data_IF_756772354532
#
_entry.id   IF_756772354532
#
_cell.length_a   1.000
_cell.length_b   1.000
_cell.length_c   1.000
_cell.angle_alpha   90.00
_cell.angle_beta   90.00
_cell.angle_gamma   90.00
#
_symmetry.space_group_name_H-M   'P 1'
#
loop_
_entity.id
_entity.type
_entity.pdbx_description
1 polymer ?
#
# COMPACT_ATOMS: atom_id res chain seq x y z
N UNK A 1 17.78 -11.47 6.47
CA UNK A 1 17.51 -10.95 4.96
C UNK A 1 16.64 -9.50 5.62
N UNK A 2 17.25 -8.49 5.15
CA UNK A 2 16.19 -7.35 6.16
C UNK A 2 16.00 -6.70 4.28
N UNK A 3 14.74 -6.52 3.99
CA UNK A 3 14.11 -5.68 3.29
C UNK A 3 13.86 -4.47 3.40
N UNK A 4 14.14 -3.45 2.39
CA UNK A 4 14.06 -2.06 3.00
C UNK A 4 13.35 -1.38 1.92
N UNK A 5 12.97 -0.23 2.41
CA UNK A 5 12.65 0.96 1.20
C UNK A 5 13.60 1.90 1.42
N UNK A 6 13.92 2.70 -0.31
CA UNK A 6 14.76 2.83 -0.52
C UNK A 6 14.43 4.37 -1.40
N UNK A 7 15.27 5.90 -1.23
CA UNK A 7 14.75 6.50 -1.54
C UNK A 7 15.61 7.44 -2.80
N UNK A 8 14.94 7.58 -4.06
CA UNK A 8 16.42 7.82 -4.69
C UNK A 8 17.15 9.16 -4.64
N UNK A 9 18.04 9.87 -4.38
CA UNK A 9 18.14 11.40 -4.45
C UNK A 9 17.92 12.24 -4.96
N UNK A 10 17.32 13.57 -5.61
CA UNK A 10 16.90 14.47 -6.28
C UNK A 10 15.66 14.28 -6.61
N UNK A 11 15.02 13.31 -6.56
CA UNK A 11 14.00 12.86 -7.12
C UNK A 11 13.06 12.53 -5.77
N UNK A 12 13.33 11.96 -5.05
CA UNK A 12 12.79 11.23 -3.91
C UNK A 12 11.76 10.32 -4.31
N UNK A 13 11.65 9.15 -5.23
CA UNK A 13 10.93 8.81 -5.74
C UNK A 13 11.54 6.87 -4.81
N UNK A 14 10.11 6.70 -4.65
CA UNK A 14 10.69 5.59 -3.65
C UNK A 14 10.62 3.85 -4.25
N UNK A 15 11.39 3.50 -3.97
CA UNK A 15 11.42 2.22 -4.02
C UNK A 15 11.59 0.96 -3.43
N UNK A 16 11.05 -0.27 -3.21
CA UNK A 16 11.00 -1.53 -2.31
C UNK A 16 12.68 -2.68 -2.92
N UNK A 17 13.35 -2.49 -2.29
CA UNK A 17 14.89 -3.33 -2.28
C UNK A 17 14.97 -4.48 -1.68
N UNK A 18 14.58 -5.45 -2.49
CA UNK A 18 14.98 -7.01 -2.21
C UNK A 18 16.58 -6.93 -1.94
N UNK A 19 16.42 -8.40 -0.58
CA UNK A 19 18.34 -8.86 0.06
C UNK A 19 19.25 -8.39 -1.17
N UNK A 20 18.70 -8.80 -2.49
CA UNK A 20 19.53 -9.09 -3.77
C UNK A 20 19.71 -7.60 -4.10
N UNK A 21 19.74 -6.56 -3.91
CA UNK A 21 19.92 -5.55 -4.25
C UNK A 21 18.74 -4.68 -5.02
N UNK A 22 18.04 -5.95 -5.64
CA UNK A 22 16.96 -5.38 -7.18
C UNK A 22 16.08 -4.29 -6.40
N UNK A 23 15.42 -3.72 -6.95
CA UNK A 23 14.94 -2.45 -6.71
C UNK A 23 13.47 -2.52 -7.76
N UNK A 24 12.39 -2.42 -7.00
CA UNK A 24 11.02 -2.06 -7.83
C UNK A 24 10.47 -0.79 -7.31
N UNK A 25 10.20 -0.19 -8.26
CA UNK A 25 9.18 0.89 -8.04
C UNK A 25 7.92 1.13 -7.08
N UNK A 26 8.24 1.50 -5.86
CA UNK A 26 6.68 1.71 -5.03
C UNK A 26 6.03 2.62 -4.98
N UNK A 27 6.79 4.22 -5.28
CA UNK A 27 6.15 5.25 -5.64
C UNK A 27 6.66 6.27 -5.69
N UNK A 28 5.89 6.89 -6.89
CA UNK A 28 6.73 8.56 -7.46
C UNK A 28 7.73 9.70 -6.59
N UNK A 29 7.27 10.10 -5.22
CA UNK A 29 7.72 10.56 -4.01
C UNK A 29 7.65 10.17 -2.94
N UNK A 30 8.71 10.65 -2.12
CA UNK A 30 8.64 10.74 -0.03
C UNK A 30 7.45 11.27 0.03
N UNK A 31 6.73 12.22 -0.46
CA UNK A 31 5.56 13.08 0.29
C UNK A 31 4.24 12.40 -0.41
N UNK A 32 4.33 11.66 -1.57
CA UNK A 32 3.30 10.76 -2.11
C UNK A 32 3.40 9.60 -1.24
N UNK A 33 4.49 8.80 -0.66
CA UNK A 33 4.67 7.87 -0.57
C UNK A 33 3.79 7.90 1.15
N UNK A 34 4.21 8.96 1.82
CA UNK A 34 3.91 9.35 3.38
C UNK A 34 2.10 9.79 3.28
N UNK A 35 1.86 10.30 2.59
CA UNK A 35 0.56 10.60 2.27
C UNK A 35 -0.14 9.65 1.68
N UNK A 36 0.15 8.42 0.91
CA UNK A 36 -0.21 7.04 0.79
C UNK A 36 -0.42 5.86 2.15
N UNK A 37 1.00 6.13 3.01
CA UNK A 37 0.79 5.51 4.17
C UNK A 37 -0.64 5.94 5.26
N UNK A 38 -0.66 7.58 5.07
CA UNK A 38 -1.23 8.22 6.44
C UNK A 38 -2.62 7.90 6.13
N UNK A 39 -3.33 8.01 4.29
CA UNK A 39 -4.51 7.90 4.16
C UNK A 39 -4.74 6.13 5.04
N UNK A 40 -3.83 5.30 4.17
CA UNK A 40 -4.30 3.81 4.55
C UNK A 40 -4.38 3.61 6.03
N UNK A 41 -3.12 3.94 6.72
CA UNK A 41 -3.13 3.84 8.18
C UNK A 41 -4.44 4.34 9.25
N UNK A 42 -5.36 5.48 8.49
CA UNK A 42 -6.01 5.97 9.06
C UNK A 42 -7.13 5.27 9.21
N UNK A 43 -7.70 5.29 7.45
CA UNK A 43 -8.87 4.46 7.18
C UNK A 43 -9.19 3.15 8.22
N UNK A 44 -7.85 2.28 7.98
CA UNK A 44 -8.18 1.14 8.72
C UNK A 44 -8.35 1.35 10.27
N UNK A 45 -7.15 1.71 10.96
CA UNK A 45 -7.75 2.34 12.05
C UNK A 45 -9.30 2.68 12.82
N UNK A 46 -9.83 3.44 11.82
CA UNK A 46 -11.25 3.77 11.80
C UNK A 46 -12.16 2.76 11.30
N UNK A 47 -12.12 1.96 10.54
CA UNK A 47 -12.56 0.80 10.23
C UNK A 47 -13.25 -0.31 11.12
N UNK A 48 -14.60 -0.47 11.00
CA UNK A 48 -15.37 -1.30 11.91
C UNK A 48 -15.02 -2.95 10.94
N UNK A 49 -15.35 -2.72 9.68
CA UNK A 49 -15.24 -3.27 9.23
C UNK A 49 -14.21 -4.33 8.98
N UNK A 50 -12.84 -3.21 8.75
CA UNK A 50 -11.67 -4.03 8.96
C UNK A 50 -10.80 -4.77 10.22
N UNK A 51 -11.33 -4.09 11.13
CA UNK A 51 -11.37 -4.71 12.71
C UNK A 51 -11.48 -6.08 13.00
N UNK A 52 -12.83 -6.51 12.26
CA UNK A 52 -13.01 -7.39 12.91
C UNK A 52 -13.66 -8.20 11.80
N UNK A 53 -13.30 -9.18 10.59
CA UNK A 53 -13.97 -9.28 9.22
C UNK A 53 -14.67 -10.47 9.06
N UNK A 54 -14.43 -11.33 10.36
CA UNK A 54 -14.80 -12.67 10.38
C UNK A 54 -16.11 -12.60 9.40
N UNK A 55 -17.21 -12.46 9.39
CA UNK A 55 -18.71 -12.92 9.01
C UNK A 55 -18.58 -11.88 8.27
N UNK A 56 -17.61 -10.70 7.47
CA UNK A 56 -17.68 -9.83 6.66
C UNK A 56 -17.25 -9.31 5.61
N UNK A 57 -16.81 -10.58 5.56
CA UNK A 57 -14.99 -10.94 3.85
C UNK A 57 -15.66 -10.21 2.81
N UNK A 58 -16.70 -10.21 2.52
CA UNK A 58 -17.08 -9.43 1.14
C UNK A 58 -17.58 -7.68 1.22
N UNK A 59 -17.49 -7.40 2.52
CA UNK A 59 -17.47 -6.26 2.85
C UNK A 59 -16.36 -5.39 3.16
N UNK A 60 -15.39 -6.23 3.55
CA UNK A 60 -13.90 -5.76 3.74
C UNK A 60 -13.39 -5.85 2.68
N UNK A 61 -13.74 -6.88 1.67
CA UNK A 61 -12.75 -7.19 0.39
C UNK A 61 -13.29 -5.49 -0.49
N UNK A 62 -14.59 -5.10 -0.26
CA UNK A 62 -15.43 -3.85 -0.81
C UNK A 62 -14.79 -2.54 -0.21
N UNK A 63 -14.79 -2.89 0.92
CA UNK A 63 -13.74 -1.69 1.73
C UNK A 63 -12.40 -1.34 1.01
N UNK A 64 -11.56 -2.50 0.99
CA UNK A 64 -10.13 -2.63 0.61
C UNK A 64 -9.93 -2.17 -0.95
N UNK A 65 -10.98 -2.44 -1.85
CA UNK A 65 -11.12 -2.20 -3.52
C UNK A 65 -11.28 -0.56 -3.12
N UNK A 66 -12.52 0.10 -2.20
CA UNK A 66 -12.41 1.34 -2.12
C UNK A 66 -10.93 2.12 -2.09
N UNK A 67 -10.44 1.53 -1.02
CA UNK A 67 -9.66 2.01 -0.57
C UNK A 67 -8.15 2.23 -1.27
N UNK A 68 -8.15 0.83 -1.99
CA UNK A 68 -7.01 0.92 -3.28
C UNK A 68 -7.68 2.08 -4.47
N UNK A 69 -8.40 2.05 -4.73
CA UNK A 69 -8.94 3.40 -5.52
C UNK A 69 -8.69 5.04 -5.34
N UNK A 70 -9.05 4.83 -4.08
CA UNK A 70 -8.45 6.59 -2.90
C UNK A 70 -7.37 6.26 -3.48
N UNK A 71 -5.91 5.74 -2.96
CA UNK A 71 -4.63 5.69 -3.08
C UNK A 71 -4.41 5.73 -4.50
N UNK A 72 -5.07 5.29 -5.15
CA UNK A 72 -4.17 5.52 -6.82
C UNK A 72 -5.06 6.90 -7.45
N UNK A 73 -5.62 7.69 -6.71
CA UNK A 73 -5.58 9.04 -7.03
C UNK A 73 -4.62 9.88 -6.50
N UNK A 74 -4.12 9.17 -5.45
CA UNK A 74 -2.63 10.15 -4.57
C UNK A 74 -1.65 10.03 -5.30
N UNK A 75 -1.43 8.35 -5.69
CA UNK A 75 -0.09 8.05 -6.40
C UNK A 75 -0.69 7.22 -7.70
N UNK A 76 -1.24 7.82 -8.91
CA UNK A 76 -1.75 6.75 -10.21
C UNK A 76 -0.61 5.92 -10.61
N UNK A 77 0.51 6.19 -10.99
CA UNK A 77 2.17 5.46 -10.76
C UNK A 77 2.47 4.27 -10.06
N UNK A 78 2.15 4.37 -8.75
CA UNK A 78 2.50 3.32 -7.41
C UNK A 78 1.93 2.06 -8.14
N UNK A 79 0.29 2.50 -8.61
CA UNK A 79 -0.67 1.44 -9.12
C UNK A 79 0.09 0.28 -10.01
N UNK A 80 1.08 1.23 -11.02
CA UNK A 80 1.89 0.37 -12.21
C UNK A 80 2.53 -0.79 -11.52
N UNK A 81 3.62 -0.40 -10.37
CA UNK A 81 4.66 -0.54 -9.91
C UNK A 81 4.12 -1.58 -9.24
N UNK A 82 5.51 -2.14 -8.22
CA UNK A 82 5.05 -3.42 -7.40
C UNK A 82 4.12 -3.65 -6.14
N UNK A 83 3.36 -4.42 -6.49
CA UNK A 83 2.58 -4.97 -5.67
C UNK A 83 1.96 -5.40 -4.71
N UNK A 84 3.27 -5.75 -4.03
CA UNK A 84 3.13 -6.45 -2.36
C UNK A 84 3.16 -5.85 -0.99
N UNK A 85 2.79 -4.55 -1.35
CA UNK A 85 2.74 -3.77 0.15
C UNK A 85 1.43 -2.57 0.45
N UNK A 86 0.66 -2.60 -0.41
CA UNK A 86 -0.56 -1.83 0.22
C UNK A 86 -1.89 -1.86 -0.74
N UNK A 87 -1.91 -3.14 -1.29
CA UNK A 87 -2.72 -2.73 -2.29
C UNK A 87 -4.26 -4.41 -2.05
N UNK A 88 -5.40 -4.19 -2.10
CA UNK A 88 -6.67 -4.99 -2.66
C UNK A 88 -6.25 -5.96 -2.17
N UNK A 89 -5.55 -6.58 -3.46
CA UNK A 89 -5.35 -8.09 -3.95
C UNK A 89 -4.31 -8.46 -3.15
N UNK A 90 -3.38 -7.74 -2.28
CA UNK A 90 -2.93 -8.47 -1.69
C UNK A 90 -2.63 -8.57 0.23
N UNK A 91 -3.91 -7.44 0.52
CA UNK A 91 -4.53 -7.23 1.93
C UNK A 91 -5.40 -8.06 2.47
N UNK A 92 -5.90 -8.95 1.60
CA UNK A 92 -6.35 -10.43 1.63
C UNK A 92 -5.78 -11.30 2.20
N UNK A 93 -4.57 -11.49 2.06
CA UNK A 93 -3.56 -12.22 3.02
C UNK A 93 -3.30 -11.40 4.32
N UNK A 94 -3.83 -10.34 4.76
CA UNK A 94 -3.72 -10.10 5.87
C UNK A 94 -5.09 -10.86 6.30
N UNK A 95 -6.14 -11.02 6.26
CA UNK A 95 -7.59 -11.37 6.47
C UNK A 95 -7.66 -13.16 7.03
N UNK A 96 -6.44 -13.69 6.42
CA UNK A 96 -6.16 -15.20 7.20
C UNK A 96 -4.80 -15.38 7.61
#
# INVERSE_FOLDING_TARGET
MQWSFGVEPGTGTVYYVLPQGEAWFANSSIDLWLRTLHHYGLHVSESEILSDPDDREDEALAELSMLANELKKIDPPAFDGYHGFIWAEFLDRWLW
#
